data_IF_881979095273
#
_entry.id   IF_881979095273
#
_cell.length_a   1.000
_cell.length_b   1.000
_cell.length_c   1.000
_cell.angle_alpha   90.00
_cell.angle_beta   90.00
_cell.angle_gamma   90.00
#
_symmetry.space_group_name_H-M   'P 1'
#
loop_
_entity.id
_entity.type
_entity.pdbx_description
1 polymer ?
#
# COMPACT_ATOMS: atom_id res chain seq x y z
N UNK A 1 -2.24 -7.67 19.20
CA UNK A 1 -1.76 -6.85 20.58
C UNK A 1 -1.92 -7.24 22.09
N UNK A 2 -0.62 -6.79 22.46
CA UNK A 2 -0.67 -7.07 24.14
C UNK A 2 -0.51 -8.73 24.19
N UNK A 3 0.35 -9.76 23.23
CA UNK A 3 0.13 -11.42 23.48
C UNK A 3 -1.18 -11.75 23.10
N UNK A 4 -2.16 -10.52 22.78
CA UNK A 4 -3.81 -11.51 22.53
C UNK A 4 -3.52 -11.36 20.69
N UNK A 5 -4.00 -12.54 20.39
CA UNK A 5 -4.09 -12.45 18.55
C UNK A 5 -5.35 -12.21 18.53
N UNK A 6 -5.81 -11.47 17.71
CA UNK A 6 -7.11 -10.92 16.79
C UNK A 6 -7.52 -11.91 16.07
N UNK A 7 -6.43 -11.94 14.70
CA UNK A 7 -6.90 -12.78 13.73
C UNK A 7 -6.41 -13.98 13.36
N UNK A 8 -6.31 -15.42 13.09
CA UNK A 8 -5.54 -16.18 12.66
C UNK A 8 -4.56 -15.72 11.42
N UNK A 9 -3.32 -16.37 11.51
CA UNK A 9 -2.86 -16.41 10.20
C UNK A 9 -3.33 -16.47 8.59
N UNK A 10 -4.42 -17.90 8.68
CA UNK A 10 -5.35 -18.18 7.68
C UNK A 10 -6.12 -16.62 7.23
N UNK A 11 -6.84 -16.26 8.07
CA UNK A 11 -7.48 -14.60 7.62
C UNK A 11 -6.71 -13.71 7.46
N UNK A 12 -5.28 -13.32 8.41
CA UNK A 12 -4.31 -12.64 7.40
C UNK A 12 -4.20 -13.17 6.03
N UNK A 13 -3.76 -13.86 5.94
CA UNK A 13 -3.80 -14.36 4.62
C UNK A 13 -4.50 -14.14 3.32
N UNK A 14 -6.05 -14.65 3.94
CA UNK A 14 -7.02 -14.14 3.12
C UNK A 14 -7.28 -12.75 2.84
N UNK A 15 -7.26 -11.67 3.54
CA UNK A 15 -7.21 -10.32 3.68
C UNK A 15 -6.02 -9.77 2.75
N UNK A 16 -4.82 -10.69 2.17
CA UNK A 16 -3.79 -10.60 1.77
C UNK A 16 -3.78 -10.59 0.49
N UNK A 17 -4.59 -12.09 0.30
CA UNK A 17 -4.42 -12.27 -0.98
C UNK A 17 -4.73 -11.55 -2.44
N UNK A 18 -4.78 -11.83 -3.59
CA UNK A 18 -5.03 -11.35 -4.54
C UNK A 18 -7.10 -11.43 -4.80
N UNK A 19 -7.70 -10.58 -4.40
CA UNK A 19 -9.24 -10.68 -4.52
C UNK A 19 -9.88 -10.34 -5.77
N UNK A 20 -8.81 -9.74 -6.19
CA UNK A 20 -9.47 -9.14 -8.02
C UNK A 20 -8.71 -9.96 -8.97
N UNK A 21 -8.08 -10.89 -8.48
CA UNK A 21 -8.02 -12.18 -9.72
C UNK A 21 -7.16 -11.21 -10.74
N UNK A 22 -7.80 -11.54 -11.90
CA UNK A 22 -7.39 -11.19 -13.45
C UNK A 22 -8.33 -9.49 -13.87
N UNK A 23 -9.42 -9.39 -12.78
CA UNK A 23 -9.66 -8.03 -12.79
C UNK A 23 -8.74 -6.57 -13.14
N UNK A 24 -8.93 -6.03 -14.14
CA UNK A 24 -8.22 -4.64 -14.26
C UNK A 24 -8.99 -3.78 -13.10
N UNK A 25 -7.91 -3.54 -12.16
CA UNK A 25 -8.60 -2.34 -11.37
C UNK A 25 -8.68 -1.07 -12.12
N UNK A 26 -9.45 -0.50 -12.03
CA UNK A 26 -9.65 0.76 -13.26
C UNK A 26 -8.49 1.54 -12.74
N UNK A 27 -7.62 2.31 -13.62
CA UNK A 27 -6.57 2.78 -13.66
C UNK A 27 -7.11 4.42 -12.95
N UNK A 28 -7.00 4.20 -11.82
CA UNK A 28 -6.87 5.65 -10.66
C UNK A 28 -5.64 6.00 -11.06
N UNK A 29 -5.88 7.05 -11.00
CA UNK A 29 -4.31 8.16 -10.78
C UNK A 29 -3.61 7.26 -9.56
N UNK A 30 -3.88 6.89 -8.48
CA UNK A 30 -2.88 5.97 -7.83
C UNK A 30 -2.04 4.47 -8.05
N UNK A 31 -3.11 4.12 -8.96
CA UNK A 31 -2.72 2.91 -9.64
C UNK A 31 -1.39 2.83 -11.12
N UNK A 32 -1.58 4.10 -11.46
CA UNK A 32 -0.61 4.56 -12.43
C UNK A 32 0.55 5.56 -11.70
N UNK A 33 -0.20 6.57 -10.96
CA UNK A 33 0.86 7.36 -10.40
C UNK A 33 1.68 6.81 -9.08
N UNK A 34 1.24 6.16 -8.15
CA UNK A 34 1.73 5.63 -6.80
C UNK A 34 2.51 4.38 -7.37
N UNK A 35 1.65 3.12 -8.17
CA UNK A 35 1.91 1.96 -8.28
C UNK A 35 2.73 1.41 -10.01
N UNK A 36 2.54 2.11 -10.12
CA UNK A 36 3.39 2.35 -11.75
C UNK A 36 2.23 1.55 -12.67
N UNK A 37 2.22 0.77 -13.42
CA UNK A 37 1.76 -0.19 -14.24
C UNK A 37 0.78 -1.37 -14.16
N UNK A 38 1.18 -1.40 -12.55
CA UNK A 38 0.36 -2.42 -12.01
C UNK A 38 -1.20 -2.35 -12.05
N UNK A 39 -2.03 -3.43 -13.02
CA UNK A 39 -3.11 -3.05 -12.89
C UNK A 39 -4.24 -4.53 -12.71
N UNK A 40 -3.13 -5.34 -12.22
CA UNK A 40 -3.90 -6.59 -11.83
C UNK A 40 -3.35 -7.20 -10.68
N UNK A 41 -4.22 -8.01 -9.90
CA UNK A 41 -3.98 -8.69 -8.55
C UNK A 41 -3.27 -7.42 -7.76
N UNK A 42 -3.40 -6.20 -7.53
CA UNK A 42 -3.27 -5.12 -6.50
C UNK A 42 -3.99 -4.94 -5.50
N UNK A 43 -5.17 -5.61 -5.53
CA UNK A 43 -5.74 -5.59 -3.99
C UNK A 43 -6.34 -6.57 -3.24
N UNK A 44 -6.28 -6.31 -2.15
CA UNK A 44 -6.81 -7.23 -1.01
C UNK A 44 -8.48 -6.86 -0.67
N UNK A 45 -8.14 -7.34 0.76
CA UNK A 45 -10.08 -6.87 1.54
C UNK A 45 -9.36 -5.61 2.22
N UNK A 46 -9.67 -4.39 1.33
CA UNK A 46 -9.18 -3.51 2.12
C UNK A 46 -8.40 -2.56 1.91
N UNK A 47 -6.86 -3.09 1.55
CA UNK A 47 -5.80 -3.16 1.18
C UNK A 47 -5.21 -2.90 -0.06
N UNK A 48 -4.01 -2.27 -0.65
CA UNK A 48 -3.56 -2.18 -1.94
C UNK A 48 -1.86 -3.00 -1.56
N UNK A 49 -1.84 -3.83 -2.52
CA UNK A 49 -0.62 -4.82 -2.52
C UNK A 49 0.44 -4.13 -3.82
N UNK A 50 0.87 -3.58 -2.88
CA UNK A 50 1.78 -2.57 -3.09
C UNK A 50 2.88 -3.56 -3.92
N UNK A 51 3.85 -4.09 -3.14
CA UNK A 51 4.85 -4.75 -3.99
C UNK A 51 4.34 -5.84 -3.74
N UNK A 52 4.47 -7.07 -4.72
CA UNK A 52 4.56 -8.19 -5.32
C UNK A 52 5.67 -9.19 -5.48
N UNK A 53 6.08 -10.22 -4.65
CA UNK A 53 7.16 -11.26 -5.22
C UNK A 53 6.53 -11.56 -6.50
N UNK A 54 6.73 -11.32 -7.56
CA UNK A 54 6.54 -12.00 -8.86
C UNK A 54 7.28 -13.73 -9.02
N UNK A 55 7.77 -14.35 -8.34
CA UNK A 55 7.72 -15.96 -7.64
C UNK A 55 6.71 -16.54 -7.70
N UNK A 56 6.09 -15.67 -6.68
CA UNK A 56 5.37 -16.70 -5.10
C UNK A 56 3.25 -15.93 -5.62
N UNK A 57 3.47 -14.49 -6.15
CA UNK A 57 2.38 -14.04 -6.30
C UNK A 57 2.18 -13.39 -5.44
N UNK A 58 2.98 -13.44 -4.05
CA UNK A 58 2.66 -12.82 -2.62
C UNK A 58 2.93 -11.76 -2.46
N UNK A 59 2.04 -10.82 -1.59
CA UNK A 59 2.53 -9.64 -1.87
C UNK A 59 3.22 -9.35 -0.53
N UNK A 60 4.14 -8.73 -0.40
CA UNK A 60 5.04 -7.87 0.69
C UNK A 60 4.95 -6.94 1.21
N UNK A 61 4.97 -6.16 0.71
CA UNK A 61 4.06 -4.74 1.14
C UNK A 61 3.00 -4.25 0.59
N UNK A 62 2.03 -3.94 2.15
CA UNK A 62 0.64 -4.08 1.74
C UNK A 62 0.43 -2.40 2.04
N UNK A 63 -0.41 -1.78 1.94
CA UNK A 63 -0.86 0.01 2.29
C UNK A 63 -2.77 0.19 2.15
N UNK A 64 -2.71 1.00 2.65
CA UNK A 64 -4.15 1.94 2.81
C UNK A 64 -4.19 2.84 2.86
N UNK A 65 -3.60 3.42 2.09
CA UNK A 65 -3.42 4.75 1.91
C UNK A 65 -5.13 5.89 1.48
N UNK A 66 -5.12 6.38 2.40
CA UNK A 66 -6.21 7.48 2.57
C UNK A 66 -6.12 8.74 1.56
N UNK A 67 -7.22 9.26 0.66
CA UNK A 67 -6.95 10.46 0.06
C UNK A 67 -6.98 11.71 0.80
N UNK A 68 -7.02 11.53 2.32
CA UNK A 68 -6.27 13.43 2.69
C UNK A 68 -5.05 12.90 3.21
N UNK A 69 -4.35 12.23 2.77
CA UNK A 69 -2.62 12.31 3.06
C UNK A 69 -2.94 10.91 4.58
N UNK A 70 -3.11 10.09 4.73
CA UNK A 70 -2.95 8.99 5.71
C UNK A 70 -2.31 7.65 5.23
N UNK A 71 -1.34 7.34 5.76
CA UNK A 71 -1.23 6.01 5.09
C UNK A 71 -0.01 5.40 5.50
N UNK A 72 -1.35 4.40 5.90
CA UNK A 72 -0.47 3.37 6.96
C UNK A 72 0.49 2.03 6.03
N UNK A 73 1.37 1.48 6.31
CA UNK A 73 1.98 0.22 5.66
C UNK A 73 2.75 -0.77 6.21
N UNK A 74 2.28 -1.96 5.72
CA UNK A 74 3.48 -3.15 6.69
C UNK A 74 4.45 -3.51 5.06
N UNK A 75 6.01 -3.45 5.79
CA UNK A 75 6.46 -4.32 4.13
C UNK A 75 7.31 -5.65 5.50
N UNK A 76 6.55 -6.72 5.19
CA UNK A 76 7.14 -8.15 5.57
C UNK A 76 8.40 -8.61 5.19
N UNK A 77 8.79 -7.90 4.37
CA UNK A 77 9.93 -8.22 3.23
C UNK A 77 11.33 -7.59 4.68
N UNK A 78 11.22 -6.27 4.54
CA UNK A 78 12.02 -5.58 5.54
C UNK A 78 11.78 -5.61 6.99
N UNK A 79 10.87 -6.11 7.63
CA UNK A 79 10.12 -6.31 8.88
C UNK A 79 9.80 -4.57 9.03
N UNK A 80 9.53 -3.85 8.57
CA UNK A 80 9.19 -2.54 8.68
C UNK A 80 7.41 -2.25 8.67
N UNK A 81 6.98 -1.23 9.58
CA UNK A 81 5.80 -0.89 9.10
C UNK A 81 6.10 0.58 9.63
N UNK A 82 4.62 1.13 8.90
CA UNK A 82 4.89 2.49 9.26
C UNK A 82 3.46 3.42 9.07
N UNK A 83 3.61 4.51 9.47
CA UNK A 83 2.26 5.60 9.86
C UNK A 83 2.67 6.73 9.20
N UNK A 84 2.45 7.29 8.13
CA UNK A 84 2.64 8.51 7.90
C UNK A 84 1.24 9.29 7.31
N UNK A 85 1.07 10.73 8.27
CA UNK A 85 -0.11 11.49 7.99
C UNK A 85 0.03 12.66 7.07
N UNK A 86 0.03 13.27 6.32
CA UNK A 86 -0.66 14.61 6.61
C UNK A 86 -1.55 14.88 5.70
N UNK A 87 -1.79 16.55 6.03
CA UNK A 87 -3.38 16.74 5.68
C UNK A 87 -3.10 17.64 5.10
N UNK A 88 -3.81 17.33 3.96
CA UNK A 88 -3.19 18.15 2.36
C UNK A 88 -4.90 18.43 2.02
N UNK A 89 -5.18 19.64 1.82
CA UNK A 89 -6.60 19.94 0.79
C UNK A 89 -6.69 19.57 -0.29
N UNK A 90 -7.34 18.82 -1.69
CA UNK A 90 -6.70 18.39 -2.59
C UNK A 90 -6.86 19.70 -3.49
N UNK A 91 -7.03 20.50 -3.50
CA UNK A 91 -6.45 21.94 -4.44
C UNK A 91 -5.41 22.23 -3.94
N UNK A 92 -4.75 22.80 -3.28
CA UNK A 92 -3.06 22.84 -2.93
C UNK A 92 -2.33 21.44 -2.87
N UNK A 93 -2.83 20.41 -3.50
CA UNK A 93 -2.03 19.35 -3.41
C UNK A 93 -1.74 19.76 -5.03
N UNK A 94 -2.21 20.01 -5.94
CA UNK A 94 -2.51 20.66 -7.40
C UNK A 94 -1.71 21.34 -7.91
N UNK A 95 -1.81 22.25 -6.96
CA UNK A 95 -0.89 23.79 -7.34
C UNK A 95 0.33 23.61 -6.21
N UNK A 96 0.85 22.70 -5.69
CA UNK A 96 2.32 22.45 -5.15
C UNK A 96 2.54 21.20 -5.82
N UNK A 97 1.78 20.53 -6.53
CA UNK A 97 2.38 19.57 -7.05
C UNK A 97 3.08 18.22 -6.26
N UNK A 98 2.44 18.42 -5.01
CA UNK A 98 2.58 17.08 -3.66
C UNK A 98 1.29 16.55 -3.65
N UNK A 99 1.19 15.77 -3.26
CA UNK A 99 0.24 14.84 -3.07
C UNK A 99 0.71 13.74 -2.30
N UNK A 100 0.29 13.76 -0.69
CA UNK A 100 0.64 12.75 0.04
C UNK A 100 0.19 11.38 -0.43
N UNK A 101 -0.76 11.35 -0.95
CA UNK A 101 -1.64 10.18 -1.43
C UNK A 101 -0.66 9.32 -2.58
N UNK A 102 -0.20 10.18 -4.02
CA UNK A 102 0.63 9.49 -4.60
C UNK A 102 2.34 9.55 -4.41
N UNK A 103 2.48 10.62 -3.51
CA UNK A 103 3.58 10.35 -2.66
C UNK A 103 4.03 9.38 -2.04
N UNK A 104 3.14 8.80 -1.17
CA UNK A 104 2.90 7.96 0.17
C UNK A 104 4.11 6.51 -0.31
N UNK A 105 3.99 5.72 -1.35
CA UNK A 105 4.99 4.70 -1.76
C UNK A 105 6.26 5.52 -1.72
N UNK A 106 6.81 6.10 -2.04
CA UNK A 106 8.17 6.83 -2.29
C UNK A 106 8.62 6.76 -0.65
N UNK A 107 7.57 7.30 0.36
CA UNK A 107 8.35 7.74 1.28
C UNK A 107 8.60 6.24 2.23
N UNK A 108 7.56 4.82 1.95
CA UNK A 108 7.91 3.70 2.15
C UNK A 108 9.24 3.27 1.64
N UNK A 109 9.81 3.50 0.57
CA UNK A 109 10.69 2.57 0.10
C UNK A 109 11.65 3.66 0.75
N UNK A 110 11.76 5.02 0.99
CA UNK A 110 12.91 5.80 1.33
C UNK A 110 13.53 4.53 2.40
N UNK A 111 12.00 5.22 3.53
CA UNK A 111 12.25 4.28 4.77
C UNK A 111 13.03 2.61 5.01
N UNK A 112 12.65 2.23 3.75
CA UNK A 112 12.95 0.56 3.77
C UNK A 112 14.70 0.37 3.58
N UNK A 113 14.42 1.71 2.49
CA UNK A 113 16.50 1.85 2.48
C UNK A 113 16.72 2.22 3.21
N UNK A 114 16.77 3.41 4.20
CA UNK A 114 17.52 3.68 4.98
C UNK A 114 17.57 2.36 6.50
N UNK A 115 16.85 1.99 6.55
CA UNK A 115 16.56 0.47 7.85
C UNK A 115 17.55 -0.82 7.58
N UNK A 116 17.61 -0.56 6.27
CA UNK A 116 18.71 -1.88 6.05
C UNK A 116 19.88 -1.61 6.07
#
# INVERSE_FOLDING_TARGET
YEGKRILTAETVKEMQANQVKDALVSPGEYTERALGQLHTGIYGLGEWRELIDKKTGEAYQISSPGWAGAYPWINKRDSVYGFFIAHVVGSSAKEDGFSSFYGSPVISRTVSEIVK
#
